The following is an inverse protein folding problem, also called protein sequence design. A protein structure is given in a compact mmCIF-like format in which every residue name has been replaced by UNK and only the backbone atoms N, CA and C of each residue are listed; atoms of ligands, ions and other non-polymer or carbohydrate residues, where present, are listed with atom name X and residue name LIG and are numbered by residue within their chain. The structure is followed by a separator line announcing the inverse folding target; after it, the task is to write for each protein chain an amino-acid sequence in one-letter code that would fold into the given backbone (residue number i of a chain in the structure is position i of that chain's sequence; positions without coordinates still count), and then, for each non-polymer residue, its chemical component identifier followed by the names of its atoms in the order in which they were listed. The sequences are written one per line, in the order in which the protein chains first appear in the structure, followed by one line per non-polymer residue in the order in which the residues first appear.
data_IF_080699002720
#
_entry.id   IF_080699002720
#
_cell.length_a   1.000
_cell.length_b   1.000
_cell.length_c   1.000
_cell.angle_alpha   90.00
_cell.angle_beta   90.00
_cell.angle_gamma   90.00
#
_symmetry.space_group_name_H-M   'P 1'
#
loop_
_entity.id
_entity.type
_entity.pdbx_description
1 polymer ?
#
# COMPACT_ATOMS: atom_id res chain seq x y z
N UNK A 1 7.11 -11.25 -19.97
CA UNK A 1 6.97 -10.83 -18.72
C UNK A 1 6.00 -9.95 -19.27
N UNK A 2 4.27 -10.27 -19.07
CA UNK A 2 3.11 -8.96 -18.89
C UNK A 2 3.52 -7.70 -19.21
N UNK A 3 3.34 -6.97 -19.72
CA UNK A 3 3.34 -5.92 -19.93
C UNK A 3 2.88 -4.51 -18.61
N UNK A 4 1.42 -5.24 -18.13
CA UNK A 4 0.62 -4.98 -16.94
C UNK A 4 1.60 -5.06 -15.90
N UNK A 5 2.23 -5.94 -15.40
CA UNK A 5 3.17 -6.53 -14.38
C UNK A 5 4.00 -5.40 -14.09
N UNK A 6 4.88 -5.10 -15.20
CA UNK A 6 5.75 -4.24 -15.28
C UNK A 6 5.37 -2.70 -14.21
N UNK A 7 4.82 -2.29 -15.40
CA UNK A 7 3.59 -0.91 -14.64
C UNK A 7 2.96 -1.07 -12.96
N UNK A 8 2.86 -2.22 -12.54
CA UNK A 8 2.72 -2.48 -11.03
C UNK A 8 3.78 -1.57 -10.33
N UNK A 9 5.16 -1.42 -10.90
CA UNK A 9 6.05 -0.80 -10.15
C UNK A 9 5.82 0.53 -9.89
N UNK A 10 5.32 1.28 -10.98
CA UNK A 10 5.55 2.55 -11.00
C UNK A 10 2.97 3.25 -10.63
N UNK A 11 2.71 2.41 -11.05
CA UNK A 11 1.19 2.47 -10.74
C UNK A 11 0.38 1.75 -9.91
N UNK A 12 0.66 1.20 -9.32
CA UNK A 12 0.05 0.28 -8.24
C UNK A 12 -0.41 1.45 -7.39
N UNK A 13 -1.27 1.04 -6.66
CA UNK A 13 -2.34 1.64 -5.72
C UNK A 13 -1.60 1.98 -4.76
N UNK A 14 -0.43 1.80 -4.26
CA UNK A 14 0.46 1.78 -2.68
C UNK A 14 1.55 2.68 -3.42
N UNK A 15 1.72 2.77 -4.46
CA UNK A 15 2.88 3.97 -4.87
C UNK A 15 1.64 5.75 -5.21
N UNK A 16 0.76 5.25 -5.79
CA UNK A 16 -0.19 6.39 -5.56
C UNK A 16 -0.32 7.07 -4.38
N UNK A 17 -0.64 5.80 -3.34
CA UNK A 17 -0.99 6.16 -1.82
C UNK A 17 0.10 7.17 -1.00
N UNK A 18 1.18 6.27 -2.00
CA UNK A 18 3.08 6.88 -1.09
C UNK A 18 3.33 8.39 -1.45
N UNK A 19 3.10 8.59 -2.42
CA UNK A 19 2.71 9.80 -2.97
C UNK A 19 1.55 10.44 -2.14
N UNK A 20 0.47 10.61 -2.06
CA UNK A 20 -0.19 10.66 -0.89
C UNK A 20 0.50 11.28 0.65
N UNK A 21 1.43 10.25 0.75
CA UNK A 21 1.46 9.85 2.17
C UNK A 21 2.95 10.74 2.62
N UNK A 22 3.69 11.29 0.96
CA UNK A 22 4.88 12.04 0.97
C UNK A 22 4.64 13.44 1.00
N UNK A 23 3.67 13.93 0.30
CA UNK A 23 3.73 15.65 0.26
C UNK A 23 2.61 16.63 0.37
N UNK A 24 1.23 15.73 -0.01
CA UNK A 24 -0.07 17.11 -0.52
C UNK A 24 -1.36 16.99 0.00
N UNK A 25 -1.37 15.71 0.30
CA UNK A 25 -3.05 15.51 0.81
C UNK A 25 -3.97 14.78 1.51
N UNK A 26 -3.60 14.97 2.85
CA UNK A 26 -3.56 14.41 4.15
C UNK A 26 -5.60 13.76 3.93
N UNK A 27 -6.44 14.68 3.56
CA UNK A 27 -7.64 14.56 3.66
C UNK A 27 -8.14 13.19 2.55
N UNK A 28 -7.27 13.20 1.28
CA UNK A 28 -7.34 11.79 0.28
C UNK A 28 -7.01 10.63 0.78
N UNK A 29 -5.71 10.34 2.04
CA UNK A 29 -5.07 9.75 2.30
C UNK A 29 -6.61 8.79 3.76
N UNK A 30 -7.14 10.06 4.34
CA UNK A 30 -7.80 9.50 5.37
C UNK A 30 -9.20 9.12 4.94
N UNK A 31 -9.90 9.51 3.20
CA UNK A 31 -10.77 9.26 2.99
C UNK A 31 -10.61 7.83 2.11
N UNK A 32 -9.27 7.46 1.90
CA UNK A 32 -9.45 6.09 1.37
C UNK A 32 -8.96 5.06 1.95
N UNK A 33 -8.50 5.36 3.13
CA UNK A 33 -7.95 4.19 4.63
C UNK A 33 -8.62 4.23 5.45
N UNK A 34 -9.66 5.58 6.07
CA UNK A 34 -9.73 6.12 7.49
C UNK A 34 -8.68 6.16 8.22
N UNK A 35 -7.74 6.72 7.80
CA UNK A 35 -6.36 6.30 9.23
C UNK A 35 -6.06 7.66 8.57
N UNK A 36 -5.51 8.28 9.37
CA UNK A 36 -4.27 9.76 9.25
C UNK A 36 -2.71 8.97 9.09
N UNK A 37 -2.04 9.73 8.78
CA UNK A 37 -0.56 9.11 8.11
C UNK A 37 0.11 8.69 9.28
N UNK A 38 0.34 9.02 10.58
CA UNK A 38 0.62 8.26 11.62
C UNK A 38 0.47 6.88 12.09
N UNK A 39 -1.40 7.00 11.91
CA UNK A 39 -1.84 5.67 12.44
C UNK A 39 -1.55 4.76 11.81
N UNK A 40 -1.17 4.93 9.90
CA UNK A 40 -1.59 4.53 9.10
C UNK A 40 0.42 4.17 9.28
N UNK A 41 1.37 4.56 9.06
CA UNK A 41 2.66 4.22 9.64
C UNK A 41 2.69 2.67 10.54
N UNK A 42 2.36 3.40 11.72
CA UNK A 42 2.30 2.78 12.80
C UNK A 42 1.58 1.62 12.81
N UNK A 43 0.53 1.37 12.29
CA UNK A 43 0.15 0.13 11.88
C UNK A 43 0.58 -0.82 10.81
N UNK A 44 1.24 -0.01 9.95
CA UNK A 44 2.09 -0.96 8.72
C UNK A 44 3.50 -1.52 9.44
N UNK A 45 4.18 -0.34 10.78
CA UNK A 45 4.68 -1.23 11.17
C UNK A 45 4.79 -2.30 11.78
N UNK A 46 3.48 -2.63 12.85
CA UNK A 46 3.00 -3.41 13.55
C UNK A 46 2.72 -4.66 12.60
N UNK A 47 1.90 -4.23 11.25
CA UNK A 47 1.71 -5.70 10.77
C UNK A 47 2.66 -6.23 9.96
N UNK A 48 3.62 -5.49 9.45
CA UNK A 48 4.78 -5.81 8.59
C UNK A 48 5.54 -7.08 8.81
N UNK A 49 5.72 -7.30 10.40
CA UNK A 49 6.44 -8.66 10.15
C UNK A 49 5.55 -10.10 10.14
N UNK A 50 3.71 -10.06 10.37
CA UNK A 50 2.98 -10.59 10.10
C UNK A 50 2.87 -11.29 8.70
N UNK A 51 2.87 -9.72 7.96
CA UNK A 51 2.03 -10.17 6.64
C UNK A 51 3.54 -10.23 5.09
N UNK A 52 4.74 -9.77 5.93
CA UNK A 52 5.46 -9.65 4.97
C UNK A 52 6.01 -11.22 4.06
N UNK A 53 5.88 -11.04 2.63
CA UNK A 53 6.01 -12.05 1.69
C UNK A 53 7.53 -11.81 0.63
N UNK A 54 8.15 -13.16 0.70
CA UNK A 54 9.35 -13.01 0.04
C UNK A 54 9.18 -13.03 -1.17
N UNK A 55 10.42 -12.19 -2.49
CA UNK A 55 10.40 -12.60 -3.68
C UNK A 55 10.32 -13.92 -4.05
N UNK A 56 10.21 -14.15 -5.21
CA UNK A 56 10.65 -15.37 -5.97
C UNK A 56 11.39 -15.02 -7.25
N UNK A 57 11.97 -15.94 -8.02
CA UNK A 57 12.44 -16.06 -9.30
C UNK A 57 11.82 -15.54 -10.41
N UNK A 58 10.68 -15.46 -10.34
CA UNK A 58 9.95 -14.64 -11.21
C UNK A 58 8.89 -13.70 -11.00
N UNK A 59 8.84 -13.46 -10.02
CA UNK A 59 8.40 -12.31 -9.10
C UNK A 59 8.78 -11.46 -8.12
N UNK A 60 8.66 -10.40 -8.07
CA UNK A 60 8.94 -9.34 -6.51
C UNK A 60 7.60 -9.66 -5.81
N UNK A 61 7.46 -10.18 -4.84
CA UNK A 61 6.21 -10.30 -3.36
C UNK A 61 5.62 -8.68 -3.81
N UNK A 62 4.35 -8.86 -3.70
CA UNK A 62 3.87 -7.90 -2.73
C UNK A 62 3.90 -7.37 -1.39
N UNK A 63 4.60 -6.25 -1.22
CA UNK A 63 4.98 -5.61 -0.28
C UNK A 63 3.94 -5.48 1.24
N UNK A 64 4.31 -5.28 1.83
CA UNK A 64 3.51 -5.15 3.39
C UNK A 64 2.68 -3.91 3.39
N UNK A 65 3.01 -2.97 2.91
CA UNK A 65 2.13 -1.61 2.70
C UNK A 65 1.52 -1.89 1.49
N UNK A 66 1.53 -2.47 -0.02
CA UNK A 66 0.44 -2.70 -0.86
C UNK A 66 -0.01 -3.47 -0.30
N UNK A 67 -0.48 -4.76 0.69
CA UNK A 67 -1.52 -5.36 0.98
C UNK A 67 -2.19 -4.87 2.28
N UNK A 68 -1.75 -4.19 2.39
CA UNK A 68 -2.11 -3.25 4.42
C UNK A 68 -3.01 -2.32 3.46
N UNK A 69 -2.44 -1.39 2.40
CA UNK A 69 -3.28 -0.14 1.67
C UNK A 69 -4.82 -1.05 0.91
N UNK A 70 -4.39 -2.12 -0.21
CA UNK A 70 -5.19 -2.71 -0.94
C UNK A 70 -6.72 -2.98 0.60
N UNK A 71 -6.01 -3.64 1.50
CA UNK A 71 -6.76 -4.11 2.45
C UNK A 71 -7.73 -3.05 3.30
N UNK A 72 -7.42 -1.58 4.17
CA UNK A 72 -7.58 -0.70 4.37
C UNK A 72 -9.17 -0.09 3.36
N UNK A 73 -8.43 0.03 2.36
CA UNK A 73 -8.97 0.46 0.79
C UNK A 73 -11.01 -0.53 0.94
N UNK A 74 -10.19 -1.62 1.16
CA UNK A 74 -11.88 -2.39 1.13
C UNK A 74 -12.51 -2.46 2.83
N UNK A 75 -11.93 -2.25 3.38
CA UNK A 75 -12.38 -1.95 4.56
C UNK A 75 -12.79 -0.80 5.01
N UNK A 76 -12.42 0.40 3.76
CA UNK A 76 -12.84 1.61 4.06
C UNK A 76 -14.11 2.03 2.89
N UNK A 77 -14.39 0.59 2.29
CA UNK A 77 -15.82 0.73 1.33
C UNK A 77 -17.03 0.28 1.51
N UNK A 78 -17.10 -0.31 2.48
CA UNK A 78 -17.73 -0.81 3.49
C UNK A 78 -18.56 -2.21 2.98
#
# INVERSE_FOLDING_TARGET
MLSWLARRESESVYHRLLKELSLEDHDTLKSWTRLDKDQYHRLLELVTPLIAKSDIKMRKAVTAGERLTLTLRYLATG
#
